data_IF_695804525338
#
_entry.id   IF_695804525338
#
_cell.length_a   1.000
_cell.length_b   1.000
_cell.length_c   1.000
_cell.angle_alpha   90.00
_cell.angle_beta   90.00
_cell.angle_gamma   90.00
#
_symmetry.space_group_name_H-M   'P 1'
#
loop_
_entity.id
_entity.type
_entity.pdbx_description
1 polymer ?
#
# COMPACT_ATOMS: atom_id res chain seq x y z
N UNK A 1 -16.76 3.46 -0.29
CA UNK A 1 -16.78 3.61 -1.74
C UNK A 1 -17.99 4.60 -2.34
N UNK A 2 -19.14 4.27 -1.91
CA UNK A 2 -20.11 5.43 -2.99
C UNK A 2 -19.60 7.14 -2.01
N UNK A 3 -19.44 7.28 -0.43
CA UNK A 3 -19.57 8.34 0.09
C UNK A 3 -18.15 9.14 -0.28
N UNK A 4 -16.77 8.18 -0.92
CA UNK A 4 -15.59 8.78 -1.79
C UNK A 4 -16.07 9.04 -3.33
N UNK A 5 -16.94 8.48 -4.10
CA UNK A 5 -17.14 8.66 -4.97
C UNK A 5 -18.44 10.34 -5.57
N UNK A 6 -18.88 10.44 -4.34
CA UNK A 6 -20.33 11.21 -4.12
C UNK A 6 -19.83 12.59 -3.53
N UNK A 7 -18.61 12.32 -2.76
CA UNK A 7 -17.99 13.75 -2.33
C UNK A 7 -18.49 13.88 -0.71
N UNK A 8 -19.33 13.32 0.00
CA UNK A 8 -20.29 13.27 0.91
C UNK A 8 -19.31 12.95 2.19
N UNK A 9 -18.00 12.26 2.21
CA UNK A 9 -16.92 12.01 3.08
C UNK A 9 -17.06 13.05 4.00
N UNK A 10 -16.87 13.25 5.08
CA UNK A 10 -16.21 14.18 4.96
C UNK A 10 -14.56 13.90 5.71
N UNK A 11 -14.30 15.52 5.50
CA UNK A 11 -12.63 15.41 5.46
C UNK A 11 -12.14 15.30 6.60
N UNK A 12 -12.47 14.85 7.75
CA UNK A 12 -11.63 14.05 9.25
C UNK A 12 -11.97 12.55 8.59
N UNK A 13 -12.90 11.99 8.06
CA UNK A 13 -12.43 10.42 7.91
C UNK A 13 -11.81 10.46 6.70
N UNK A 14 -11.70 11.36 5.62
CA UNK A 14 -10.68 10.73 4.41
C UNK A 14 -9.14 11.14 5.11
N UNK A 15 -9.34 11.94 6.05
CA UNK A 15 -7.40 12.40 6.17
C UNK A 15 -7.44 10.79 7.09
N UNK A 16 -8.10 10.36 8.16
CA UNK A 16 -7.87 9.05 8.79
C UNK A 16 -7.34 8.01 7.59
N UNK A 17 -8.99 7.79 6.78
CA UNK A 17 -8.06 7.03 5.45
C UNK A 17 -6.77 7.40 4.93
N UNK A 18 -6.22 8.10 4.02
CA UNK A 18 -5.11 8.49 3.41
C UNK A 18 -3.94 8.30 4.72
N UNK A 19 -3.90 8.00 5.74
CA UNK A 19 -2.97 7.67 6.83
C UNK A 19 -3.15 6.34 7.20
N UNK A 20 -3.59 5.97 7.01
CA UNK A 20 -3.62 4.22 7.08
C UNK A 20 -3.56 4.03 5.67
N UNK A 21 -3.76 4.49 4.50
CA UNK A 21 -3.42 4.10 2.98
C UNK A 21 -1.76 3.98 3.35
N UNK A 22 -1.08 4.93 3.64
CA UNK A 22 0.28 5.76 3.45
C UNK A 22 0.80 4.47 4.42
N UNK A 23 0.52 3.74 5.36
CA UNK A 23 1.30 2.86 6.35
C UNK A 23 0.79 1.53 4.99
N UNK A 24 -0.33 0.78 4.62
CA UNK A 24 -0.79 0.03 3.77
C UNK A 24 0.32 -0.01 2.74
N UNK A 25 0.88 1.26 2.33
CA UNK A 25 1.14 1.24 0.70
C UNK A 25 2.66 0.68 1.20
N UNK A 26 3.08 1.27 2.57
CA UNK A 26 4.32 0.36 2.78
C UNK A 26 4.92 -0.66 3.26
N UNK A 27 3.70 -1.55 3.10
CA UNK A 27 3.93 -2.99 3.62
C UNK A 27 3.35 -3.79 2.18
N UNK A 28 2.56 -2.90 1.15
CA UNK A 28 2.43 -3.27 -0.02
C UNK A 28 4.05 -3.26 -1.24
N UNK A 29 4.66 -2.07 -0.92
CA UNK A 29 5.87 -2.29 -1.49
C UNK A 29 6.71 -3.38 -0.96
N UNK A 30 6.86 -3.89 0.23
CA UNK A 30 7.32 -5.16 0.79
C UNK A 30 6.95 -6.41 0.27
N UNK A 31 5.63 -6.99 0.02
CA UNK A 31 4.98 -7.38 -0.69
C UNK A 31 5.50 -7.35 -2.11
N UNK A 32 5.20 -6.36 -2.96
CA UNK A 32 6.10 -6.50 -4.32
C UNK A 32 7.67 -6.83 -4.50
N UNK A 33 8.10 -6.72 -3.42
CA UNK A 33 9.45 -6.99 -3.47
C UNK A 33 10.39 -8.12 -3.21
N UNK A 34 8.83 -9.23 -2.29
CA UNK A 34 9.06 -10.33 -2.41
C UNK A 34 8.36 -11.16 -3.67
N UNK A 35 7.86 -10.51 -4.13
CA UNK A 35 6.85 -11.30 -5.52
C UNK A 35 7.88 -11.26 -6.24
N UNK A 36 8.84 -9.84 -6.93
CA UNK A 36 9.58 -10.27 -7.57
C UNK A 36 10.82 -10.91 -7.36
N UNK A 37 11.55 -10.86 -6.19
CA UNK A 37 11.94 -11.87 -5.10
C UNK A 37 12.00 -13.74 -5.62
N UNK A 38 10.57 -14.12 -5.58
CA UNK A 38 9.92 -15.05 -5.68
C UNK A 38 9.49 -15.50 -6.88
N UNK A 39 9.75 -14.81 -7.97
CA UNK A 39 9.47 -14.66 -9.55
C UNK A 39 9.64 -16.05 -10.08
N UNK A 40 9.13 -16.67 -10.92
CA UNK A 40 10.10 -17.78 -11.46
C UNK A 40 10.92 -17.70 -12.96
N UNK A 41 10.73 -16.48 -13.38
CA UNK A 41 11.67 -16.30 -14.12
C UNK A 41 11.61 -14.81 -14.41
N UNK A 42 12.82 -14.20 -15.58
CA UNK A 42 12.78 -12.70 -15.66
C UNK A 42 12.19 -11.65 -16.00
N UNK A 43 10.51 -12.10 -16.73
CA UNK A 43 10.41 -11.22 -17.08
C UNK A 43 9.13 -11.02 -15.92
N UNK A 44 8.54 -12.14 -15.54
CA UNK A 44 7.58 -11.81 -14.13
C UNK A 44 8.42 -11.04 -13.08
N UNK A 45 9.93 -11.19 -12.66
CA UNK A 45 10.71 -10.43 -11.79
C UNK A 45 10.85 -9.04 -11.79
N UNK A 46 11.10 -8.55 -13.36
CA UNK A 46 11.10 -7.22 -13.96
C UNK A 46 9.91 -6.63 -13.68
N UNK A 47 8.42 -7.69 -13.88
CA UNK A 47 7.50 -7.30 -13.84
C UNK A 47 7.41 -6.48 -12.62
N UNK A 48 6.90 -7.39 -11.63
CA UNK A 48 6.93 -6.83 -9.66
C UNK A 48 7.95 -5.70 -9.42
N UNK A 49 9.35 -5.95 -10.17
CA UNK A 49 9.76 -4.78 -9.45
C UNK A 49 9.69 -3.34 -10.18
N UNK A 50 9.52 -3.27 -11.58
CA UNK A 50 8.78 -2.10 -11.96
C UNK A 50 7.57 -1.74 -11.38
N UNK A 51 6.40 -2.75 -10.70
CA UNK A 51 5.09 -2.51 -10.29
C UNK A 51 5.88 -1.69 -8.39
N UNK A 52 6.64 -2.16 -8.15
CA UNK A 52 7.43 -1.30 -6.58
C UNK A 52 8.50 -0.25 -7.25
N UNK A 53 8.69 -0.02 -7.88
CA UNK A 53 9.26 1.32 -8.66
C UNK A 53 7.99 2.29 -8.52
N UNK A 54 7.42 1.92 -9.48
CA UNK A 54 6.34 2.97 -9.44
C UNK A 54 5.29 3.21 -7.72
N UNK A 55 5.03 2.13 -7.01
CA UNK A 55 4.42 2.41 -6.14
C UNK A 55 5.63 3.38 -5.16
N UNK A 56 6.78 2.65 -4.90
CA UNK A 56 7.34 3.24 -4.25
C UNK A 56 7.70 4.72 -3.99
N UNK A 57 8.52 4.88 -5.38
CA UNK A 57 8.78 6.41 -5.99
C UNK A 57 7.89 7.04 -6.48
N UNK A 58 6.74 6.62 -7.07
CA UNK A 58 5.98 7.90 -7.60
C UNK A 58 4.50 7.75 -6.48
N UNK A 59 3.53 6.46 -6.62
CA UNK A 59 2.59 6.85 -6.04
C UNK A 59 2.66 7.63 -3.93
N UNK A 60 3.85 6.74 -3.44
CA UNK A 60 4.06 7.34 -2.40
C UNK A 60 4.24 9.08 -2.37
N UNK A 61 5.02 9.48 -3.35
CA UNK A 61 5.29 10.61 -3.47
C UNK A 61 3.85 11.44 -3.51
N UNK A 62 3.35 11.14 -4.82
CA UNK A 62 1.97 11.87 -4.73
C UNK A 62 0.86 12.04 -3.82
N UNK A 63 0.82 10.79 -2.63
CA UNK A 63 0.47 10.20 -1.61
C UNK A 63 0.48 11.04 -0.77
N UNK A 64 1.54 11.81 -0.26
CA UNK A 64 2.42 12.70 0.57
C UNK A 64 2.09 13.85 -0.16
N UNK A 65 1.83 14.10 -1.22
CA UNK A 65 1.79 15.59 -2.04
C UNK A 65 -0.07 15.99 -1.58
N UNK A 66 -0.79 14.79 -1.86
CA UNK A 66 -1.79 14.90 -1.34
C UNK A 66 -2.38 15.52 0.08
N UNK A 67 -1.66 14.27 1.08
CA UNK A 67 -1.77 14.59 2.46
C UNK A 67 -1.39 16.23 2.90
N UNK A 68 -0.45 16.75 2.17
CA UNK A 68 0.42 18.57 2.67
C UNK A 68 -1.02 18.54 2.22
N UNK A 69 -1.33 18.83 1.05
CA UNK A 69 -2.73 19.65 0.92
C UNK A 69 -4.07 19.65 1.64
N UNK A 70 -4.13 18.34 2.47
CA UNK A 70 -5.01 17.94 3.69
C UNK A 70 -4.49 18.60 4.59
N UNK A 71 -3.28 19.33 4.76
CA UNK A 71 -2.55 20.01 6.27
C UNK A 71 -2.40 18.84 7.07
N UNK A 72 -1.56 17.48 6.72
CA UNK A 72 -0.92 16.54 7.28
C UNK A 72 0.67 16.53 6.99
N UNK A 73 1.05 16.63 8.16
CA UNK A 73 2.74 17.08 7.55
C UNK A 73 3.40 15.47 7.64
N UNK A 74 4.32 15.83 6.93
CA UNK A 74 5.07 14.38 6.81
C UNK A 74 5.68 13.56 7.74
N UNK A 75 6.11 14.50 9.08
CA UNK A 75 6.03 13.75 10.30
C UNK A 75 5.34 14.05 11.02
N UNK A 76 3.63 14.03 11.12
CA UNK A 76 2.50 13.62 11.54
C UNK A 76 2.41 11.97 10.50
N UNK A 77 2.20 12.35 9.39
CA UNK A 77 1.91 11.43 8.80
C UNK A 77 2.65 9.72 9.20
N UNK A 78 4.10 10.09 8.84
CA UNK A 78 5.03 8.99 9.61
C UNK A 78 4.75 8.31 10.88
N UNK A 79 4.54 9.59 11.85
CA UNK A 79 3.84 9.14 13.18
C UNK A 79 2.70 8.47 13.55
N UNK A 80 2.23 8.24 12.62
CA UNK A 80 0.97 7.81 12.36
C UNK A 80 0.92 5.85 12.66
N UNK A 81 -0.08 5.62 13.56
CA UNK A 81 -0.42 4.19 14.46
C UNK A 81 -1.22 3.50 13.21
N UNK A 82 -0.84 2.71 13.16
CA UNK A 82 -1.96 1.74 12.07
C UNK A 82 -2.44 1.04 12.55
N UNK A 83 -4.05 1.10 12.44
CA UNK A 83 -5.10 0.58 13.11
C UNK A 83 -5.14 -0.67 13.27
N UNK A 84 -5.76 -1.46 13.66
CA UNK A 84 -5.97 -2.87 13.61
C UNK A 84 -6.68 -3.62 12.66
N UNK A 85 -7.73 -2.81 11.37
CA UNK A 85 -7.56 -3.58 10.43
C UNK A 85 -6.33 -3.74 9.19
N UNK A 86 -6.06 -2.15 9.52
CA UNK A 86 -4.73 -1.99 8.31
C UNK A 86 -3.81 -3.26 9.08
N UNK A 87 -3.57 -3.39 10.36
CA UNK A 87 -2.27 -4.77 10.36
C UNK A 87 -2.62 -6.24 10.03
N UNK A 88 -4.58 -6.00 10.56
CA UNK A 88 -4.64 -7.37 9.77
C UNK A 88 -4.61 -7.76 8.12
N UNK A 89 -4.93 -6.84 7.51
CA UNK A 89 -5.17 -6.77 5.97
C UNK A 89 -3.24 -7.12 5.79
N UNK A 90 -2.87 -6.50 6.13
CA UNK A 90 -0.98 -6.25 6.13
C UNK A 90 -0.24 -7.28 6.30
N UNK A 91 -0.66 -8.14 7.70
CA UNK A 91 -0.49 -9.34 8.12
C UNK A 91 -0.59 -10.30 7.73
N UNK A 92 -1.87 -10.29 6.84
CA UNK A 92 -2.21 -11.47 5.84
C UNK A 92 -1.08 -11.45 4.42
N UNK A 93 -1.22 -10.09 4.19
CA UNK A 93 -0.76 -10.03 2.65
C UNK A 93 1.12 -10.35 3.07
N UNK A 94 1.70 -9.72 4.21
CA UNK A 94 3.15 -9.99 3.82
C UNK A 94 3.48 -11.48 4.43
N UNK A 95 2.32 -12.33 5.43
CA UNK A 95 2.25 -13.81 5.28
C UNK A 95 2.60 -14.51 4.29
N UNK A 96 1.24 -14.18 3.80
CA UNK A 96 0.91 -15.14 2.01
C UNK A 96 2.29 -14.66 1.50
N UNK A 97 2.92 -13.52 1.51
CA UNK A 97 4.09 -13.42 0.69
C UNK A 97 5.67 -13.97 1.23
N UNK A 98 5.38 -13.98 2.06
CA UNK A 98 6.67 -15.17 2.97
C UNK A 98 6.43 -16.46 2.95
N UNK A 99 5.48 -16.96 3.53
CA UNK A 99 5.09 -18.27 3.18
C UNK A 99 4.60 -19.00 2.28
N UNK A 100 4.02 -18.36 1.43
CA UNK A 100 3.05 -18.96 0.21
C UNK A 100 3.82 -19.24 -1.09
N UNK A 101 3.29 -19.47 -2.00
CA UNK A 101 3.23 -19.54 -3.23
C UNK A 101 3.40 -18.28 -4.13
N UNK A 102 4.36 -17.94 -5.19
CA UNK A 102 3.82 -16.89 -6.06
C UNK A 102 3.16 -16.61 -6.58
N UNK A 103 1.98 -17.89 -6.75
CA UNK A 103 0.61 -17.66 -7.48
C UNK A 103 -0.13 -16.92 -6.09
N UNK A 104 -0.29 -17.55 -5.40
CA UNK A 104 -1.09 -17.39 -3.77
C UNK A 104 -0.51 -15.82 -3.38
N UNK A 105 0.73 -14.92 -3.92
CA UNK A 105 1.27 -14.08 -3.34
C UNK A 105 0.21 -12.90 -4.96
N UNK A 106 0.48 -13.60 -6.01
CA UNK A 106 0.05 -12.91 -6.86
C UNK A 106 -1.25 -12.62 -7.18
N UNK A 107 -2.22 -13.80 -6.63
CA UNK A 107 -3.52 -13.55 -6.09
C UNK A 107 -4.27 -12.46 -5.23
N UNK A 108 -3.11 -12.53 -4.26
CA UNK A 108 -3.20 -11.63 -2.51
C UNK A 108 -3.15 -9.91 -2.96
N UNK A 109 -2.15 -9.84 -4.17
CA UNK A 109 -2.03 -8.38 -4.45
C UNK A 109 -3.54 -8.06 -5.85
N UNK A 110 -4.00 -8.55 -6.14
CA UNK A 110 -4.90 -8.65 -7.25
C UNK A 110 -6.40 -8.60 -6.16
N UNK A 111 -6.90 -7.51 -5.66
CA UNK A 111 -7.98 -7.43 -5.22
C UNK A 111 -9.26 -7.69 -6.29
#
# INVERSE_FOLDING_TARGET
MQAMGDGSLSLARFSSYMRQDYLFLIDYCRALAIASAKSPDLASMGHFAGLLDETLNSEMELHRGFCSDLGITAAELEATNPEAATVAYTDHLLRTAYDGSIEELAAALLP
#
